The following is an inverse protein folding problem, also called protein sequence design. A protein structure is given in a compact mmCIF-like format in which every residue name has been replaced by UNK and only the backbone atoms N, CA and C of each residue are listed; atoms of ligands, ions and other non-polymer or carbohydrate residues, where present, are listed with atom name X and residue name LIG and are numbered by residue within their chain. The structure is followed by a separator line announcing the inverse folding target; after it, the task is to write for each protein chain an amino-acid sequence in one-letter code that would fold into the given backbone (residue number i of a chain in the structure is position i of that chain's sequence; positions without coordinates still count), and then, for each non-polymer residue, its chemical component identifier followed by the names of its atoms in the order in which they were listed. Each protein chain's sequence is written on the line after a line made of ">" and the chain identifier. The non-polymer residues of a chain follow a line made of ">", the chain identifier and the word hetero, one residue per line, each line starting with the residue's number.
data_IF_708839244872
#
_entry.id   IF_708839244872
#
_cell.length_a   1.000
_cell.length_b   1.000
_cell.length_c   1.000
_cell.angle_alpha   90.00
_cell.angle_beta   90.00
_cell.angle_gamma   90.00
#
_symmetry.space_group_name_H-M   'P 1'
#
loop_
_entity.id
_entity.type
_entity.pdbx_description
1 polymer ?
#
# COMPACT_ATOMS: atom_id res chain seq x y z
N UNK A 1 -8.05 -0.36 -7.98
CA UNK A 1 -6.87 -1.33 -7.16
C UNK A 1 -5.83 -1.74 -7.11
N UNK A 2 -6.32 -3.27 -7.81
CA UNK A 2 -4.85 -4.29 -8.00
C UNK A 2 -3.71 -2.76 -9.39
N UNK A 3 -4.59 -2.54 -10.34
CA UNK A 3 -4.06 -1.68 -11.32
C UNK A 3 -3.18 -0.92 -10.76
N UNK A 4 -3.96 0.06 -9.89
CA UNK A 4 -3.41 1.01 -9.26
C UNK A 4 -2.27 0.98 -8.43
N UNK A 5 -2.06 -0.63 -7.68
CA UNK A 5 -1.19 -0.72 -6.62
C UNK A 5 -0.12 -1.40 -7.76
N UNK A 6 -0.34 -1.39 -9.19
CA UNK A 6 1.12 -2.37 -10.03
C UNK A 6 1.70 -0.85 -10.67
N UNK A 7 0.36 0.47 -11.19
CA UNK A 7 1.13 1.39 -11.19
C UNK A 7 2.26 2.18 -10.17
N UNK A 8 1.96 2.29 -8.59
CA UNK A 8 2.46 2.84 -7.86
C UNK A 8 3.62 1.70 -7.89
N UNK A 9 3.67 0.66 -7.73
CA UNK A 9 5.06 -0.66 -7.15
C UNK A 9 6.07 -0.23 -8.65
N UNK A 10 5.03 -0.13 -10.19
CA UNK A 10 6.47 0.04 -10.74
C UNK A 10 7.08 2.02 -10.91
N UNK A 11 6.38 2.13 -10.58
CA UNK A 11 6.50 3.71 -10.82
C UNK A 11 7.99 4.05 -9.44
N UNK A 12 7.59 3.47 -8.32
CA UNK A 12 8.54 3.33 -7.48
C UNK A 12 9.84 2.97 -7.86
N UNK A 13 9.79 1.69 -8.14
CA UNK A 13 11.11 0.81 -8.86
C UNK A 13 11.85 1.92 -9.70
N UNK A 14 11.02 2.60 -10.92
CA UNK A 14 11.60 3.43 -11.87
C UNK A 14 11.86 4.71 -11.65
N UNK A 15 11.89 5.30 -10.45
CA UNK A 15 12.28 6.38 -9.39
C UNK A 15 13.77 5.76 -9.07
N UNK A 16 13.43 4.43 -8.55
CA UNK A 16 15.05 4.37 -7.62
C UNK A 16 15.95 4.32 -9.00
N UNK A 17 15.95 3.77 -10.04
CA UNK A 17 16.95 4.12 -11.17
C UNK A 17 16.72 5.63 -11.57
N UNK A 18 16.19 6.14 -10.95
CA UNK A 18 16.64 7.67 -11.75
C UNK A 18 17.81 8.33 -11.25
N UNK A 19 18.45 7.97 -10.56
CA UNK A 19 20.23 8.21 -9.90
C UNK A 19 20.87 8.17 -11.32
N UNK A 20 20.13 7.06 -12.05
CA UNK A 20 21.27 6.76 -13.34
C UNK A 20 21.03 7.75 -14.15
N UNK A 21 20.13 8.74 -14.20
CA UNK A 21 20.18 10.08 -15.47
C UNK A 21 20.77 10.94 -15.27
N UNK A 22 21.37 11.58 -16.62
CA UNK A 22 22.18 12.92 -16.24
C UNK A 22 21.51 13.88 -15.58
N UNK A 23 21.94 14.06 -14.65
CA UNK A 23 21.64 16.05 -13.63
C UNK A 23 21.15 16.72 -15.18
N UNK A 24 19.62 17.39 -14.92
CA UNK A 24 19.29 17.99 -15.97
C UNK A 24 17.98 17.73 -16.01
N UNK A 25 16.97 19.12 -16.90
CA UNK A 25 16.26 18.56 -17.00
C UNK A 25 15.22 17.39 -17.43
N UNK A 26 15.99 16.81 -17.88
CA UNK A 26 15.87 14.92 -17.75
C UNK A 26 15.21 14.11 -17.14
N UNK A 27 16.30 14.68 -16.00
CA UNK A 27 15.62 14.36 -14.57
C UNK A 27 14.46 14.94 -14.06
N UNK A 28 14.01 15.99 -14.24
CA UNK A 28 13.10 16.97 -13.66
C UNK A 28 12.17 16.47 -14.09
N UNK A 29 12.01 16.31 -15.72
CA UNK A 29 10.80 15.75 -16.21
C UNK A 29 10.62 14.00 -16.37
N UNK A 30 12.00 13.32 -16.14
CA UNK A 30 11.40 11.91 -15.73
C UNK A 30 10.33 12.09 -14.17
N UNK A 31 11.24 12.77 -13.59
CA UNK A 31 10.30 12.40 -11.81
C UNK A 31 9.17 12.72 -11.90
N UNK A 32 8.86 13.99 -12.81
CA UNK A 32 7.56 14.43 -12.80
C UNK A 32 6.76 13.89 -13.49
N UNK A 33 6.83 12.75 -14.46
CA UNK A 33 6.10 11.70 -14.92
C UNK A 33 5.83 10.76 -14.27
N UNK A 34 6.78 10.37 -13.21
CA UNK A 34 7.03 9.26 -12.69
C UNK A 34 6.08 9.69 -11.66
N UNK A 35 6.45 10.99 -10.63
CA UNK A 35 5.46 11.24 -9.60
C UNK A 35 3.95 11.56 -9.97
N UNK A 36 3.36 12.14 -11.37
CA UNK A 36 1.93 12.04 -12.09
C UNK A 36 1.48 10.44 -11.67
N UNK A 37 2.14 9.74 -12.63
CA UNK A 37 1.85 7.96 -13.20
C UNK A 37 1.39 7.65 -11.35
N UNK A 38 2.30 7.70 -10.48
CA UNK A 38 2.26 7.63 -8.45
C UNK A 38 1.17 8.25 -7.88
N UNK A 39 0.61 9.27 -8.43
CA UNK A 39 -1.06 10.06 -7.84
C UNK A 39 -1.88 9.13 -8.36
N UNK A 40 -1.39 9.16 -10.08
CA UNK A 40 -2.88 8.62 -10.49
C UNK A 40 -2.97 7.15 -10.03
N UNK A 41 -1.79 6.35 -10.36
CA UNK A 41 -1.86 5.21 -9.05
C UNK A 41 -2.48 5.15 -7.87
N UNK A 42 -2.03 5.86 -7.34
CA UNK A 42 -2.63 5.79 -5.48
C UNK A 42 -4.12 5.83 -5.78
N UNK A 43 -4.01 6.96 -6.07
CA UNK A 43 -5.74 7.21 -6.29
C UNK A 43 -6.74 5.96 -6.49
N UNK A 44 -6.11 5.58 -7.78
CA UNK A 44 -7.16 4.33 -7.96
C UNK A 44 -7.00 2.95 -6.97
N UNK A 45 -5.62 3.35 -6.64
CA UNK A 45 -6.00 2.51 -5.54
C UNK A 45 -6.58 2.55 -3.74
N UNK A 46 -6.83 4.00 -3.39
CA UNK A 46 -7.67 3.99 -2.63
C UNK A 46 -8.80 4.36 -2.51
N UNK A 47 -9.63 4.78 -3.61
CA UNK A 47 -10.78 4.45 -3.89
C UNK A 47 -11.41 3.58 -4.51
N UNK A 48 -10.50 2.34 -4.62
CA UNK A 48 -10.86 0.52 -5.12
C UNK A 48 -11.11 0.17 -3.42
N UNK A 49 -10.34 0.63 -2.69
CA UNK A 49 -10.05 0.60 -0.92
C UNK A 49 -11.56 0.55 -0.33
N UNK A 50 -11.65 1.85 -0.53
CA UNK A 50 -12.65 2.59 0.40
C UNK A 50 -14.08 2.22 -0.61
N UNK A 51 -14.11 1.81 -1.40
CA UNK A 51 -15.45 1.18 -2.07
C UNK A 51 -15.47 -0.15 -1.84
N UNK A 52 -13.95 -1.06 -1.46
CA UNK A 52 -14.66 -2.37 -0.90
C UNK A 52 -14.46 -2.38 0.20
N UNK A 53 -14.45 -1.88 1.11
CA UNK A 53 -14.70 -2.41 2.83
C UNK A 53 -15.76 -2.38 3.20
N UNK A 54 -16.88 -0.99 2.52
CA UNK A 54 -18.14 -1.05 3.59
C UNK A 54 -18.73 -2.29 2.86
N UNK A 55 -18.76 -2.97 1.75
CA UNK A 55 -19.30 -3.37 0.96
C UNK A 55 -18.98 -5.28 1.72
N UNK A 56 -17.92 -5.52 2.32
CA UNK A 56 -17.50 -6.43 2.62
C UNK A 56 -17.44 -7.07 4.01
N UNK A 57 -17.63 -5.25 4.87
CA UNK A 57 -17.85 -5.72 6.21
C UNK A 57 -19.18 -4.67 6.53
N UNK A 58 -20.34 -4.55 6.32
CA UNK A 58 -21.62 -3.77 6.04
C UNK A 58 -21.67 -3.61 7.49
N UNK A 59 -22.36 -4.32 8.64
CA UNK A 59 -22.29 -4.27 9.83
C UNK A 59 -21.65 -3.60 10.81
N UNK A 60 -19.69 -3.44 10.32
CA UNK A 60 -18.62 -3.04 11.25
C UNK A 60 -18.17 -1.78 10.61
N UNK A 61 -18.58 -1.10 8.91
CA UNK A 61 -17.87 -0.03 8.39
C UNK A 61 -16.99 0.79 9.16
N UNK A 62 -17.59 1.37 10.09
CA UNK A 62 -17.05 2.30 11.27
C UNK A 62 -15.74 1.94 12.05
N UNK A 63 -15.63 0.65 12.54
CA UNK A 63 -14.66 0.46 13.25
C UNK A 63 -13.53 -0.29 11.65
N UNK A 64 -13.43 -1.14 10.96
CA UNK A 64 -12.75 -1.36 9.89
C UNK A 64 -12.11 0.24 9.55
N UNK A 65 -12.76 1.18 8.57
CA UNK A 65 -12.32 2.28 8.18
C UNK A 65 -11.33 2.88 9.44
N UNK A 66 -12.03 3.52 10.58
CA UNK A 66 -11.09 3.79 11.65
C UNK A 66 -9.74 2.81 11.92
N UNK A 67 -9.92 1.39 12.05
CA UNK A 67 -8.54 0.93 11.98
C UNK A 67 -7.52 1.20 10.74
N UNK A 68 -8.08 1.50 9.95
CA UNK A 68 -7.72 1.56 8.18
C UNK A 68 -6.65 3.03 8.39
N UNK A 69 -7.58 4.01 8.74
CA UNK A 69 -7.33 5.32 8.86
C UNK A 69 -6.30 5.38 9.90
N UNK A 70 -6.15 4.61 11.04
CA UNK A 70 -5.35 4.94 12.32
C UNK A 70 -3.38 4.11 11.18
N UNK A 71 -3.57 2.82 10.89
CA UNK A 71 -2.91 2.18 10.55
C UNK A 71 -2.13 2.98 9.33
N UNK A 72 -3.36 3.96 8.30
CA UNK A 72 -2.48 4.59 8.02
C UNK A 72 -1.48 5.65 7.92
N UNK A 73 -2.24 6.24 8.96
CA UNK A 73 -1.63 7.54 9.72
C UNK A 73 -0.21 7.16 10.33
N UNK A 74 -0.03 6.44 11.19
CA UNK A 74 1.03 4.90 11.77
C UNK A 74 1.98 5.46 10.43
N UNK A 75 1.49 4.89 9.56
CA UNK A 75 2.27 4.25 8.43
C UNK A 75 2.89 5.73 7.51
N UNK A 76 2.38 6.84 7.73
CA UNK A 76 2.76 8.29 7.37
C UNK A 76 3.85 9.14 8.37
N UNK A 77 3.54 8.61 9.48
CA UNK A 77 4.34 8.72 11.02
C UNK A 77 5.79 8.00 10.62
N UNK A 78 5.43 6.49 10.67
CA UNK A 78 6.92 5.77 10.49
C UNK A 78 7.68 5.86 9.29
N UNK A 79 6.81 6.23 8.32
CA UNK A 79 7.90 5.99 6.91
C UNK A 79 8.49 7.10 6.52
N UNK A 80 8.61 8.17 7.20
CA UNK A 80 10.20 9.07 6.60
C UNK A 80 11.32 8.50 7.53
N UNK A 81 10.92 8.34 8.80
CA UNK A 81 12.03 7.51 9.58
C UNK A 81 12.87 6.37 8.77
N UNK A 82 11.69 5.57 8.76
CA UNK A 82 12.69 3.82 8.02
C UNK A 82 12.93 4.35 6.75
N UNK A 83 12.26 5.28 6.18
CA UNK A 83 12.83 5.70 4.36
C UNK A 83 14.75 6.09 5.01
N UNK A 84 14.52 7.12 5.40
CA UNK A 84 15.66 8.25 6.11
C UNK A 84 17.07 6.26 6.47
N UNK A 85 16.46 5.77 7.16
CA UNK A 85 17.83 4.33 7.78
C UNK A 85 17.94 3.66 6.61
N UNK A 86 17.24 3.93 5.41
CA UNK A 86 17.00 3.02 4.23
C UNK A 86 18.40 3.71 3.48
N UNK A 87 18.03 4.68 3.25
CA UNK A 87 18.87 5.65 2.82
C UNK A 87 20.03 5.99 3.03
N UNK A 88 20.20 5.85 4.36
CA UNK A 88 22.06 5.81 4.99
C UNK A 88 22.80 4.34 4.57
N UNK A 89 21.92 3.50 4.57
CA UNK A 89 22.34 2.07 4.59
C UNK A 89 22.83 1.69 3.07
N UNK A 90 22.13 2.18 1.93
CA UNK A 90 22.36 2.11 0.30
C UNK A 90 21.58 3.00 -0.49
N UNK A 91 21.73 4.68 0.07
CA UNK A 91 21.34 5.49 -1.29
C UNK A 91 20.11 5.71 -1.51
N UNK A 92 20.47 6.66 -2.62
CA UNK A 92 18.45 6.84 -3.58
C UNK A 92 17.83 5.63 -3.69
N UNK A 93 18.63 4.71 -4.42
CA UNK A 93 17.71 3.65 -5.13
C UNK A 93 16.97 2.95 -3.60
N UNK A 94 17.50 2.41 -3.08
CA UNK A 94 17.19 1.57 -1.99
C UNK A 94 15.58 1.64 -1.24
N UNK A 95 15.56 2.90 -0.98
CA UNK A 95 13.73 3.09 -0.39
C UNK A 95 12.94 3.07 -1.33
N UNK A 96 13.18 3.51 -2.47
CA UNK A 96 12.24 3.43 -3.70
C UNK A 96 11.84 1.75 -4.33
N UNK A 97 13.30 1.41 -4.25
CA UNK A 97 13.31 -0.15 -5.19
C UNK A 97 12.59 -1.16 -3.74
N UNK A 98 12.64 -0.73 -2.35
CA UNK A 98 12.30 -1.41 -0.70
C UNK A 98 10.83 -1.30 -0.99
N UNK A 99 9.74 0.01 -1.31
CA UNK A 99 8.66 0.12 -1.18
C UNK A 99 8.00 -0.05 -2.57
N UNK A 100 8.38 0.21 -3.00
CA UNK A 100 7.81 -0.66 -5.09
C UNK A 100 7.84 -1.90 -4.50
N UNK A 101 8.79 -2.72 -4.42
CA UNK A 101 8.40 -4.13 -4.04
C UNK A 101 7.87 -4.92 -2.82
N UNK A 102 7.50 -3.93 -1.99
CA UNK A 102 6.52 -4.23 -0.88
C UNK A 102 4.84 -4.02 -1.18
N UNK A 103 4.95 -2.88 -2.22
CA UNK A 103 3.43 -2.48 -2.98
C UNK A 103 3.18 -3.53 -3.83
N UNK A 104 4.24 -4.07 -4.30
CA UNK A 104 3.79 -5.25 -5.63
C UNK A 104 3.78 -6.67 -5.22
N UNK A 105 4.07 -7.07 -3.75
CA UNK A 105 4.30 -8.38 -3.10
C UNK A 105 2.66 -7.81 -2.40
N UNK A 106 1.84 -7.12 -2.60
CA UNK A 106 0.64 -7.12 -1.97
C UNK A 106 -0.55 -7.20 -2.87
N UNK A 107 -0.08 -7.49 -4.36
CA UNK A 107 -1.24 -7.96 -5.40
C UNK A 107 -1.56 -8.99 -4.92
N UNK A 108 -0.45 -10.50 -4.86
CA UNK A 108 -1.15 -11.72 -4.69
C UNK A 108 -2.15 -11.55 -3.75
N UNK A 109 -2.00 -11.93 -2.83
CA UNK A 109 -2.77 -11.66 -1.86
C UNK A 109 -4.52 -10.74 -1.93
N UNK A 110 -4.28 -9.41 -3.13
CA UNK A 110 -5.49 -8.74 -3.11
C UNK A 110 -6.51 -9.50 -4.29
N UNK A 111 -5.51 -9.97 -5.14
CA UNK A 111 -5.87 -10.60 -6.31
C UNK A 111 -6.50 -11.91 -5.94
N UNK A 112 -5.66 -12.61 -5.09
CA UNK A 112 -7.19 -13.85 -3.85
C UNK A 112 -8.32 -13.52 -3.22
N UNK A 113 -7.96 -12.31 -2.59
CA UNK A 113 -9.24 -11.70 -2.12
C UNK A 113 -10.33 -11.64 -2.94
N UNK A 114 -10.24 -10.71 -4.00
CA UNK A 114 -10.93 -10.11 -5.27
C UNK A 114 -11.70 -11.36 -5.67
N UNK A 115 -11.07 -12.44 -6.54
CA UNK A 115 -11.40 -13.64 -6.97
C UNK A 115 -12.23 -14.37 -5.54
N UNK A 116 -12.06 -14.65 -4.93
CA UNK A 116 -12.98 -15.20 -3.43
C UNK A 116 -14.39 -14.44 -3.65
N UNK A 117 -14.17 -13.25 -3.16
CA UNK A 117 -15.48 -12.35 -3.24
C UNK A 117 -16.17 -12.08 -4.09
N UNK A 118 -15.77 -12.37 -5.66
CA UNK A 118 -16.86 -12.78 -6.74
C UNK A 118 -17.32 -14.06 -7.30
N UNK A 119 -16.79 -14.88 -6.57
CA UNK A 119 -17.65 -16.19 -6.54
C UNK A 119 -18.71 -16.57 -5.39
N UNK A 120 -18.75 -15.56 -4.26
CA UNK A 120 -19.77 -15.72 -3.52
C UNK A 120 -19.80 -14.58 -2.24
N UNK A 121 -21.42 -13.68 -2.45
CA UNK A 121 -21.22 -12.75 -1.36
C UNK A 121 -21.38 -12.60 -0.34
N UNK A 122 -20.54 -13.12 0.55
CA UNK A 122 -20.82 -13.54 1.97
C UNK A 122 -19.77 -13.06 2.44
N UNK A 123 -20.64 -12.06 3.82
CA UNK A 123 -19.77 -11.30 4.50
C UNK A 123 -18.41 -11.91 4.83
N UNK A 124 -17.07 -11.27 4.14
CA UNK A 124 -15.86 -11.77 5.12
C UNK A 124 -15.96 -12.15 6.53
N UNK A 125 -15.69 -12.85 7.49
CA UNK A 125 -15.57 -13.06 8.96
C UNK A 125 -14.25 -13.26 8.90
N UNK A 126 -14.46 -11.99 10.24
CA UNK A 126 -12.99 -11.11 10.82
C UNK A 126 -11.82 -12.44 10.58
N UNK A 127 -12.02 -13.72 11.42
CA UNK A 127 -11.24 -14.39 10.89
C UNK A 127 -10.05 -14.59 10.06
N UNK A 128 -10.32 -14.69 8.55
CA UNK A 128 -10.10 -14.58 7.41
C UNK A 128 -9.31 -13.39 7.35
N UNK A 129 -9.49 -12.02 7.81
CA UNK A 129 -8.38 -10.88 8.39
C UNK A 129 -6.78 -11.54 9.10
N UNK A 130 -7.33 -12.29 9.95
CA UNK A 130 -6.93 -12.48 11.44
C UNK A 130 -6.00 -13.67 10.64
N UNK A 131 -6.03 -14.44 9.81
CA UNK A 131 -5.19 -15.66 8.98
C UNK A 131 -4.20 -14.90 7.75
N UNK A 132 -4.91 -13.68 7.24
CA UNK A 132 -4.08 -13.23 5.96
C UNK A 132 -2.98 -11.97 6.38
N UNK A 133 -3.05 -11.43 7.15
CA UNK A 133 -2.25 -10.71 8.22
C UNK A 133 -1.58 -11.61 9.05
N UNK A 134 -0.46 -12.26 8.21
CA UNK A 134 0.80 -12.62 8.69
C UNK A 134 1.82 -11.60 9.87
N UNK A 135 1.50 -10.45 9.08
CA UNK A 135 2.32 -8.97 9.84
C UNK A 135 1.54 -8.93 11.27
N UNK A 136 2.43 -9.15 12.27
CA UNK A 136 2.26 -8.69 13.70
C UNK A 136 1.83 -7.04 14.12
N UNK A 137 1.96 -6.40 13.43
CA UNK A 137 1.16 -5.03 13.65
C UNK A 137 -0.09 -4.57 14.05
N UNK A 138 -0.97 -5.32 12.42
CA UNK A 138 -2.85 -5.11 12.98
C UNK A 138 -3.21 -6.20 14.47
N UNK A 139 -2.54 -7.58 14.13
CA UNK A 139 -2.94 -8.13 15.78
C UNK A 139 -2.65 -7.61 16.42
N UNK A 140 -1.24 -6.98 16.73
CA UNK A 140 -1.24 -6.29 18.25
C UNK A 140 -2.30 -4.76 18.51
N UNK A 141 -2.36 -4.56 17.25
CA UNK A 141 -3.99 -3.15 17.55
C UNK A 141 -5.11 -3.85 18.11
N UNK A 142 -5.70 -4.86 17.53
CA UNK A 142 -6.78 -5.46 17.48
C UNK A 142 -6.89 -6.56 18.76
N UNK A 143 -5.48 -6.80 19.42
CA UNK A 143 -5.53 -7.21 21.13
C UNK A 143 -5.50 -5.79 22.06
N UNK A 144 -5.30 -4.33 21.74
CA UNK A 144 -5.38 -3.45 22.34
C UNK A 144 -6.60 -2.84 22.39
N UNK A 145 -7.53 -3.02 21.23
CA UNK A 145 -8.81 -3.04 20.95
C UNK A 145 -10.13 -3.61 21.46
N UNK A 146 -9.39 -4.79 22.30
CA UNK A 146 -10.46 -5.58 22.67
C UNK A 146 -10.84 -5.84 24.17
N UNK A 147 -10.18 -4.42 25.20
CA UNK A 147 -10.90 -3.97 25.95
C UNK A 147 -11.79 -3.16 26.17
#
# INVERSE_FOLDING_TARGET
>A
MIFGFLLVGVAFILLGFLQDLPDGWLFIVAATVLRMTEGIGSSLAFTGMYTLLPVLFPSRVGLVMGVFEVGSGLGFAVGPPIGGLLYTVGGFMLPFVSVGATVLLIIPPTFLLYKKTSCQPKVISFGVIRRLSGNFVFVLLCKLFQR
#
